data_IF_833809695339
#
_entry.id   IF_833809695339
#
_cell.length_a   1.000
_cell.length_b   1.000
_cell.length_c   1.000
_cell.angle_alpha   90.00
_cell.angle_beta   90.00
_cell.angle_gamma   90.00
#
_symmetry.space_group_name_H-M   'P 1'
#
loop_
_entity.id
_entity.type
_entity.pdbx_description
1 polymer ?
#
# COMPACT_ATOMS: atom_id res chain seq x y z
N UNK A 1 46.86 41.20 -12.17
CA UNK A 1 47.16 40.06 -11.87
C UNK A 1 46.56 40.24 -10.16
N UNK A 2 46.03 39.11 -9.22
CA UNK A 2 45.14 37.86 -9.54
C UNK A 2 43.88 37.31 -8.86
N UNK A 3 42.89 37.06 -9.36
CA UNK A 3 41.71 36.52 -8.36
C UNK A 3 41.19 36.91 -7.29
N UNK A 4 39.59 37.31 -7.38
CA UNK A 4 38.81 37.48 -6.79
C UNK A 4 38.42 35.76 -6.68
N UNK A 5 37.93 35.12 -5.86
CA UNK A 5 37.06 34.01 -5.03
C UNK A 5 36.82 33.78 -3.75
N UNK A 6 35.81 34.98 -3.06
CA UNK A 6 34.68 33.82 -2.59
C UNK A 6 34.55 31.76 -2.40
N UNK A 7 34.75 32.11 -1.12
CA UNK A 7 34.08 30.81 -0.89
C UNK A 7 33.05 30.69 0.29
N UNK A 8 31.86 31.25 -0.28
CA UNK A 8 30.65 31.45 0.95
C UNK A 8 29.56 30.63 0.23
N UNK A 9 29.95 29.29 0.99
CA UNK A 9 29.37 27.96 0.36
C UNK A 9 28.24 27.81 1.78
N UNK A 10 26.85 27.92 1.49
CA UNK A 10 25.41 27.44 1.50
C UNK A 10 25.76 26.35 2.26
N UNK A 11 25.70 26.71 3.98
CA UNK A 11 25.36 25.63 4.80
C UNK A 11 23.94 25.26 4.62
N UNK A 12 22.68 25.24 3.83
CA UNK A 12 21.50 25.27 3.72
C UNK A 12 20.96 23.81 3.51
N UNK A 13 21.18 22.67 4.32
CA UNK A 13 20.50 21.44 4.80
C UNK A 13 19.46 21.74 5.03
N UNK A 14 18.49 22.13 3.99
CA UNK A 14 16.94 21.55 3.98
C UNK A 14 17.18 20.54 4.68
N UNK A 15 16.34 20.35 5.62
CA UNK A 15 15.52 19.21 6.36
C UNK A 15 14.29 19.28 5.52
N UNK A 16 14.26 18.56 4.24
CA UNK A 16 13.21 18.51 4.22
C UNK A 16 12.36 17.27 4.95
N UNK A 17 11.30 17.79 5.51
CA UNK A 17 10.47 16.85 5.82
C UNK A 17 10.27 15.79 4.79
N UNK A 18 10.98 14.49 4.96
CA UNK A 18 10.42 13.48 4.05
C UNK A 18 8.95 13.03 5.02
N UNK A 19 8.15 13.67 3.71
CA UNK A 19 6.81 13.87 4.07
C UNK A 19 6.75 12.22 3.55
N UNK A 20 6.42 11.42 4.40
CA UNK A 20 5.97 10.24 4.47
C UNK A 20 4.30 10.12 3.95
N UNK A 21 4.14 9.68 2.39
CA UNK A 21 3.17 9.79 2.15
C UNK A 21 2.28 8.60 3.02
N UNK A 22 1.85 9.12 3.90
CA UNK A 22 1.03 7.92 4.24
C UNK A 22 -0.31 7.73 4.05
N UNK A 23 -0.78 7.13 3.07
CA UNK A 23 -2.02 6.51 2.51
C UNK A 23 -2.91 6.19 3.28
N UNK A 24 -3.80 7.54 4.02
CA UNK A 24 -4.91 7.32 4.69
C UNK A 24 -6.06 7.35 4.18
N UNK A 25 -6.94 6.61 4.23
CA UNK A 25 -8.62 6.38 3.57
C UNK A 25 -9.23 7.77 4.26
N UNK A 26 -9.83 8.81 3.56
CA UNK A 26 -10.77 9.92 3.84
C UNK A 26 -9.76 11.12 4.38
N UNK A 27 -8.16 10.93 4.66
CA UNK A 27 -7.68 12.05 4.91
C UNK A 27 -6.86 12.24 3.22
N UNK A 28 -6.74 13.20 2.49
CA UNK A 28 -5.55 13.29 1.12
C UNK A 28 -6.70 12.39 0.24
N UNK A 29 -5.64 12.17 -0.90
CA UNK A 29 -5.88 11.87 -2.31
C UNK A 29 -6.84 10.55 -2.52
N UNK A 30 -6.77 9.63 -1.44
CA UNK A 30 -7.39 8.35 -1.65
C UNK A 30 -8.87 8.43 -1.43
N UNK A 31 -9.73 8.72 -3.07
CA UNK A 31 -11.08 8.15 -3.00
C UNK A 31 -11.57 6.98 -2.91
N UNK A 32 -12.86 6.62 -3.20
CA UNK A 32 -13.27 5.04 -2.82
C UNK A 32 -13.56 4.67 -4.43
N UNK A 33 -13.40 3.92 -4.86
CA UNK A 33 -13.75 3.03 -5.97
C UNK A 33 -13.72 1.40 -5.82
N UNK A 34 -14.57 0.83 -6.56
CA UNK A 34 -14.80 -0.39 -6.69
C UNK A 34 -13.12 -1.36 -6.74
N UNK A 35 -12.55 -1.88 -6.02
CA UNK A 35 -11.46 -2.71 -5.93
C UNK A 35 -11.36 -3.87 -5.84
N UNK A 36 -12.01 -4.86 -6.77
CA UNK A 36 -12.01 -6.09 -7.02
C UNK A 36 -10.10 -7.46 -6.87
N UNK A 37 -10.45 -8.13 -5.88
CA UNK A 37 -9.24 -8.58 -5.92
C UNK A 37 -9.17 -10.13 -5.64
N UNK A 38 -8.28 -10.55 -6.67
CA UNK A 38 -8.22 -12.73 -5.72
C UNK A 38 -6.50 -12.70 -5.86
N UNK A 39 -6.81 -14.32 -5.17
CA UNK A 39 -5.21 -14.65 -4.81
C UNK A 39 -5.44 -16.04 -4.52
N UNK A 40 -4.94 -16.34 -3.78
CA UNK A 40 -4.29 -17.49 -2.63
C UNK A 40 -4.11 -17.47 -1.82
N UNK A 41 -4.60 -18.38 -0.71
CA UNK A 41 -4.33 -17.98 0.51
C UNK A 41 -4.48 -19.47 1.78
N UNK A 42 -3.45 -19.19 2.19
CA UNK A 42 -3.12 -21.15 3.21
C UNK A 42 -4.02 -21.01 4.25
N UNK A 43 -4.96 -19.76 5.02
CA UNK A 43 -5.76 -20.13 6.46
C UNK A 43 -4.57 -19.70 7.41
N UNK A 44 -3.11 -19.48 7.48
CA UNK A 44 -2.73 -19.17 8.48
C UNK A 44 -2.92 -18.17 9.80
N UNK A 45 -2.97 -16.78 9.32
CA UNK A 45 -4.18 -16.28 9.90
C UNK A 45 -5.67 -16.12 10.66
N UNK A 46 -6.07 -17.81 9.84
CA UNK A 46 -7.63 -17.69 9.84
C UNK A 46 -8.80 -16.92 8.65
N UNK A 47 -9.47 -17.09 9.22
CA UNK A 47 -10.57 -15.93 8.50
C UNK A 47 -9.80 -14.42 8.56
N UNK A 48 -10.01 -13.80 7.31
CA UNK A 48 -9.82 -12.34 7.18
C UNK A 48 -10.95 -11.46 7.10
N UNK A 49 -10.71 -10.16 7.24
CA UNK A 49 -12.22 -9.29 6.79
C UNK A 49 -11.86 -8.60 5.22
N UNK A 50 -10.62 -8.06 4.89
CA UNK A 50 -10.19 -7.67 3.83
C UNK A 50 -8.93 -7.71 3.23
N UNK A 51 -8.76 -7.17 2.42
CA UNK A 51 -7.44 -6.53 2.16
C UNK A 51 -7.35 -6.25 0.55
N UNK A 52 -6.24 -6.08 0.05
CA UNK A 52 -5.69 -5.31 -1.21
C UNK A 52 -4.39 -5.93 -1.53
N UNK A 53 -3.88 -5.96 -3.06
CA UNK A 53 -2.31 -6.36 -3.00
C UNK A 53 -1.73 -4.69 -3.06
N UNK A 54 -0.96 -4.71 -2.41
CA UNK A 54 -0.25 -3.42 -2.61
C UNK A 54 0.75 -3.08 -3.65
N UNK A 55 1.51 -2.15 -3.66
CA UNK A 55 2.30 -1.70 -5.02
C UNK A 55 3.81 -2.28 -4.62
N UNK A 56 4.07 -2.98 -3.52
CA UNK A 56 5.07 -3.45 -2.70
C UNK A 56 5.13 -4.69 -3.42
N UNK A 57 4.03 -5.73 -3.71
CA UNK A 57 3.70 -6.67 -4.41
C UNK A 57 3.45 -7.28 -3.09
N UNK A 58 3.36 -6.74 -1.77
CA UNK A 58 2.49 -7.64 -0.81
C UNK A 58 1.09 -7.78 -0.40
N UNK A 59 0.81 -8.84 -0.04
CA UNK A 59 -0.80 -8.55 0.57
C UNK A 59 -1.38 -7.75 1.44
N UNK A 60 -2.18 -6.92 1.92
CA UNK A 60 -2.32 -6.12 2.90
C UNK A 60 -3.75 -6.49 3.38
N UNK A 61 -3.61 -6.98 4.67
CA UNK A 61 -5.41 -7.55 5.00
C UNK A 61 -5.54 -6.54 6.52
N UNK A 62 -6.89 -7.12 6.79
CA UNK A 62 -7.40 -6.69 7.67
C UNK A 62 -8.27 -8.23 8.71
N UNK A 63 -8.12 -8.45 9.50
CA UNK A 63 -8.75 -9.48 10.66
C UNK A 63 -10.51 -9.21 10.71
N UNK A 64 -10.53 -7.79 11.19
CA UNK A 64 -11.92 -7.30 10.96
C UNK A 64 -12.52 -5.66 10.72
N UNK A 65 -13.63 -5.56 10.80
CA UNK A 65 -13.97 -4.30 10.50
C UNK A 65 -13.63 -3.13 11.08
N UNK A 66 -13.38 -3.51 12.37
CA UNK A 66 -13.41 -2.14 13.32
C UNK A 66 -11.26 -1.93 13.28
N UNK A 67 -10.59 -2.63 12.87
CA UNK A 67 -9.39 -2.02 12.78
C UNK A 67 -8.85 -1.41 11.71
N UNK A 68 -8.02 -0.11 11.75
CA UNK A 68 -7.92 0.83 10.92
C UNK A 68 -6.49 1.06 10.21
N UNK A 69 -5.58 0.09 10.32
CA UNK A 69 -4.54 -0.42 9.73
C UNK A 69 -4.57 -1.95 9.01
N UNK A 70 -4.16 -1.55 7.85
CA UNK A 70 -3.75 -2.49 7.03
C UNK A 70 -2.18 -3.47 7.37
N UNK A 71 -2.46 -4.52 7.91
CA UNK A 71 -0.92 -5.76 7.89
C UNK A 71 0.07 -5.98 6.97
N UNK A 72 0.60 -6.01 6.92
CA UNK A 72 1.42 -6.95 5.48
C UNK A 72 1.83 -8.08 6.00
N UNK A 73 1.51 -9.12 4.88
CA UNK A 73 1.57 -10.29 4.86
C UNK A 73 3.17 -10.66 4.57
N UNK A 74 3.87 -10.75 5.42
CA UNK A 74 5.83 -10.51 5.21
C UNK A 74 6.17 -11.99 4.78
N UNK A 75 5.44 -13.30 5.19
CA UNK A 75 5.83 -14.70 5.32
C UNK A 75 5.05 -15.62 4.09
N UNK A 76 4.53 -14.44 3.22
CA UNK A 76 3.43 -15.40 2.17
C UNK A 76 2.93 -15.94 2.21
N UNK A 77 1.87 -15.95 3.32
CA UNK A 77 0.66 -16.92 3.73
C UNK A 77 -0.30 -16.31 2.34
N UNK A 78 -0.56 -15.43 2.02
CA UNK A 78 -1.26 -14.93 0.51
C UNK A 78 -0.58 -14.89 -0.92
N UNK A 79 -0.39 -15.43 -1.75
CA UNK A 79 -0.04 -15.28 -3.34
C UNK A 79 -1.26 -14.68 -4.33
N UNK A 80 -0.53 -13.57 -4.92
CA UNK A 80 -0.92 -13.14 -6.25
C UNK A 80 -1.18 -13.97 -7.61
N UNK A 81 -0.23 -14.97 -7.55
CA UNK A 81 0.07 -15.86 -8.60
C UNK A 81 -0.66 -17.29 -8.17
N UNK A 82 -0.94 -18.00 -8.97
CA UNK A 82 -1.32 -19.73 -8.31
C UNK A 82 -0.42 -20.41 -8.22
N UNK A 83 -0.51 -20.97 -7.18
CA UNK A 83 0.70 -21.95 -6.14
C UNK A 83 0.39 -23.41 -6.90
N UNK A 84 1.18 -23.83 -7.84
CA UNK A 84 1.04 -24.93 -8.69
C UNK A 84 1.39 -25.96 -7.22
N UNK A 85 1.25 -27.16 -7.05
CA UNK A 85 1.62 -28.19 -6.60
C UNK A 85 1.50 -27.86 -4.76
N UNK A 86 0.83 -27.12 -4.58
CA UNK A 86 0.31 -26.77 -2.83
C UNK A 86 -0.87 -26.53 -2.59
N UNK A 87 -1.63 -27.63 -2.18
CA UNK A 87 -2.97 -28.13 -1.61
C UNK A 87 -3.58 -26.89 -0.25
N UNK A 88 -2.35 -26.72 0.29
CA UNK A 88 -2.99 -25.75 1.10
C UNK A 88 -3.04 -24.56 1.39
N UNK A 89 -3.21 -24.35 -0.43
CA UNK A 89 -3.51 -22.70 -0.68
C UNK A 89 -4.75 -22.91 -1.38
N UNK A 90 -6.29 -21.80 -0.63
CA UNK A 90 -7.40 -21.78 -1.70
C UNK A 90 -7.09 -20.83 -2.65
N UNK A 91 -7.86 -21.23 -3.45
CA UNK A 91 -8.33 -19.40 -4.39
C UNK A 91 -9.54 -19.18 -4.30
N UNK A 92 -9.15 -17.45 -3.74
CA UNK A 92 -10.37 -16.74 -3.19
C UNK A 92 -10.62 -15.50 -4.37
N UNK A 93 -11.76 -14.92 -4.72
CA UNK A 93 -11.96 -13.64 -5.29
C UNK A 93 -13.10 -12.43 -4.58
N UNK A 94 -12.78 -11.75 -4.08
CA UNK A 94 -13.30 -10.39 -3.01
C UNK A 94 -13.13 -9.22 -4.00
N UNK A 95 -14.35 -8.55 -3.36
CA UNK A 95 -14.20 -6.95 -3.60
C UNK A 95 -13.94 -5.88 -1.98
N UNK A 96 -12.65 -5.24 -2.29
CA UNK A 96 -12.28 -4.21 -1.39
C UNK A 96 -14.08 -3.97 -0.77
N UNK A 97 -13.79 -3.51 0.75
CA UNK A 97 -15.19 -2.48 1.42
C UNK A 97 -14.56 -1.64 1.86
N UNK A 98 -15.27 -0.43 1.80
CA UNK A 98 -14.77 1.10 1.95
C UNK A 98 -14.60 0.95 3.65
N UNK A 99 -13.23 1.04 3.48
CA UNK A 99 -12.80 0.63 5.16
C UNK A 99 -13.23 2.32 5.88
N UNK A 100 -13.14 2.64 7.11
CA UNK A 100 -13.28 3.62 8.07
C UNK A 100 -12.77 4.83 7.62
N UNK A 101 -13.30 5.65 8.18
CA UNK A 101 -11.95 7.05 7.47
C UNK A 101 -11.39 7.25 8.59
N UNK A 102 -10.18 7.55 8.25
CA UNK A 102 -8.55 7.75 8.89
C UNK A 102 -8.18 6.20 8.99
N UNK A 103 -8.20 5.24 7.72
CA UNK A 103 -7.82 3.66 8.14
C UNK A 103 -6.31 4.16 7.35
N UNK A 104 -5.27 3.87 7.64
CA UNK A 104 -3.77 3.47 7.03
C UNK A 104 -3.61 2.47 5.81
N UNK A 105 -3.60 2.80 4.97
CA UNK A 105 -3.49 2.11 3.84
C UNK A 105 -2.25 1.96 3.09
N UNK A 106 -1.25 1.67 3.73
CA UNK A 106 -0.05 1.29 2.88
C UNK A 106 0.24 0.83 1.44
N UNK A 107 1.11 1.67 0.93
CA UNK A 107 0.83 0.82 -0.64
C UNK A 107 -0.46 0.15 -1.52
N UNK A 108 -1.38 1.26 -1.12
CA UNK A 108 -2.81 1.09 -2.06
C UNK A 108 -2.16 1.27 -2.99
N UNK A 109 -2.58 0.50 -4.44
CA UNK A 109 -2.92 0.95 -5.69
C UNK A 109 -3.42 2.14 -5.91
N UNK A 110 -2.99 3.55 -6.62
CA UNK A 110 -3.77 4.54 -6.49
C UNK A 110 -4.46 4.38 -7.88
N UNK A 111 -5.52 4.48 -8.45
CA UNK A 111 -6.15 4.49 -9.51
C UNK A 111 -5.66 5.65 -10.16
N UNK A 112 -4.60 5.39 -10.63
CA UNK A 112 -4.20 7.18 -11.78
C UNK A 112 -5.36 7.18 -12.29
N UNK A 113 -6.13 8.41 -12.68
CA UNK A 113 -7.47 9.12 -13.57
C UNK A 113 -6.56 8.87 -14.93
N UNK A 114 -7.07 8.05 -16.19
CA UNK A 114 -6.34 8.19 -17.40
C UNK A 114 -6.75 9.36 -17.74
N UNK A 115 -5.14 9.78 -17.79
CA UNK A 115 -5.27 11.41 -18.77
C UNK A 115 -4.48 12.46 -17.51
N UNK A 116 -3.52 12.01 -17.27
CA UNK A 116 -2.23 13.41 -17.19
C UNK A 116 -0.71 12.56 -17.60
N UNK A 117 0.10 12.37 -18.65
CA UNK A 117 1.35 12.33 -19.07
C UNK A 117 1.28 14.24 -19.12
N UNK A 118 2.46 14.53 -18.54
CA UNK A 118 3.32 15.32 -18.99
C UNK A 118 4.09 15.46 -19.98
#
# INVERSE_FOLDING_TARGET
MKRILAALFIGLAAAMPAACVDNVYGRGTLAWSSHPYHGWYNGYYGPFYDGYWGTDGYFWFRLDRVERRYRRDRDRHFRREAVRNDRRFRRFERTMRPPPRGTRMPHFPQDRPPGHSD
#
